data_IF_534507824791
#
_entry.id   IF_534507824791
#
_cell.length_a   1.000
_cell.length_b   1.000
_cell.length_c   1.000
_cell.angle_alpha   90.00
_cell.angle_beta   90.00
_cell.angle_gamma   90.00
#
_symmetry.space_group_name_H-M   'P 1'
#
loop_
_entity.id
_entity.type
_entity.pdbx_description
1 polymer ?
#
# COMPACT_ATOMS: atom_id res chain seq x y z
N UNK A 1 -24.87 -0.06 -24.63
CA UNK A 1 -23.13 -0.13 -23.61
C UNK A 1 -23.92 -0.41 -22.65
N UNK A 2 -23.05 -1.06 -21.60
CA UNK A 2 -23.05 -1.79 -20.21
C UNK A 2 -22.65 -0.45 -19.61
N UNK A 3 -23.19 0.27 -18.68
CA UNK A 3 -22.90 0.77 -17.67
C UNK A 3 -21.31 0.73 -16.84
N UNK A 4 -20.58 1.74 -16.94
CA UNK A 4 -19.29 1.17 -15.52
C UNK A 4 -20.19 1.20 -14.21
N UNK A 5 -19.83 -0.11 -13.88
CA UNK A 5 -20.25 -0.52 -12.99
C UNK A 5 -19.74 0.17 -11.31
N UNK A 6 -18.72 0.76 -11.50
CA UNK A 6 -17.87 1.49 -10.57
C UNK A 6 -18.09 3.07 -11.43
N UNK A 7 -18.16 3.90 -10.26
CA UNK A 7 -17.77 5.68 -10.61
C UNK A 7 -16.68 6.68 -9.68
N UNK A 8 -15.71 5.93 -9.84
CA UNK A 8 -14.46 6.43 -9.04
C UNK A 8 -14.35 7.60 -8.61
N UNK A 9 -14.70 9.01 -9.50
CA UNK A 9 -14.79 10.02 -9.40
C UNK A 9 -15.77 10.21 -8.04
N UNK A 10 -17.34 9.49 -8.06
CA UNK A 10 -17.88 9.78 -7.19
C UNK A 10 -17.43 8.59 -5.83
N UNK A 11 -16.99 8.00 -5.21
CA UNK A 11 -16.60 7.34 -4.29
C UNK A 11 -15.72 8.00 -4.17
N UNK A 12 -14.56 8.95 -4.59
CA UNK A 12 -13.64 9.58 -4.38
C UNK A 12 -13.74 10.22 -3.44
N UNK A 13 -15.08 10.81 -3.52
CA UNK A 13 -16.31 12.58 -3.10
C UNK A 13 -16.70 12.08 -1.86
N UNK A 14 -16.41 10.71 -1.18
CA UNK A 14 -16.98 9.85 -0.08
C UNK A 14 -16.31 10.06 0.50
N UNK A 15 -16.68 9.54 2.41
CA UNK A 15 -15.33 9.12 3.58
C UNK A 15 -15.12 7.50 2.82
N UNK A 16 -13.83 7.44 3.05
CA UNK A 16 -13.37 5.83 3.13
C UNK A 16 -13.99 5.35 4.48
N UNK A 17 -14.23 4.36 4.56
CA UNK A 17 -14.44 3.26 5.32
C UNK A 17 -13.07 3.40 6.28
N UNK A 18 -11.69 3.12 5.89
CA UNK A 18 -10.25 2.94 6.72
C UNK A 18 -9.45 3.44 5.63
N UNK A 19 -8.67 4.59 6.39
CA UNK A 19 -6.88 4.58 5.57
C UNK A 19 -6.01 4.47 6.60
N UNK A 20 -4.98 4.62 6.11
CA UNK A 20 -3.70 4.56 6.61
C UNK A 20 -2.80 6.02 6.22
N UNK A 21 -2.29 6.86 7.22
CA UNK A 21 -1.31 7.71 6.68
C UNK A 21 0.48 7.64 7.35
N UNK A 22 0.80 7.56 5.88
CA UNK A 22 2.41 6.77 5.54
C UNK A 22 3.15 7.79 6.00
N UNK A 23 4.56 7.16 6.44
CA UNK A 23 5.38 8.25 6.86
C UNK A 23 6.72 7.13 6.52
N UNK A 24 7.88 8.27 6.26
CA UNK A 24 9.07 7.12 5.74
C UNK A 24 9.55 7.10 6.91
N UNK A 25 10.53 5.85 6.93
CA UNK A 25 11.60 5.89 7.85
C UNK A 25 12.93 6.90 7.54
N UNK A 26 13.63 6.75 8.99
CA UNK A 26 14.44 7.85 9.01
C UNK A 26 15.76 8.39 7.89
N UNK A 27 15.53 7.08 7.36
CA UNK A 27 16.23 6.95 5.83
C UNK A 27 15.74 8.06 5.16
N UNK A 28 14.11 7.94 4.73
CA UNK A 28 13.49 8.20 3.86
C UNK A 28 12.72 9.43 4.33
N UNK A 29 12.60 10.34 5.22
CA UNK A 29 11.88 11.63 5.90
C UNK A 29 11.13 12.15 5.26
N UNK A 30 11.37 12.45 4.09
CA UNK A 30 10.37 13.29 2.84
C UNK A 30 8.95 12.24 2.64
N UNK A 31 9.17 10.91 2.93
CA UNK A 31 7.95 10.33 2.47
C UNK A 31 6.85 10.31 3.33
N UNK A 32 5.79 11.49 2.70
CA UNK A 32 4.14 11.30 3.12
C UNK A 32 3.53 10.71 1.96
N UNK A 33 2.30 10.39 2.80
CA UNK A 33 1.18 9.56 1.85
C UNK A 33 0.05 9.49 2.97
N UNK A 34 -1.26 9.20 1.82
CA UNK A 34 -2.28 8.46 2.47
C UNK A 34 -2.87 7.68 1.44
N UNK A 35 -3.32 6.50 2.05
CA UNK A 35 -3.76 5.46 1.38
C UNK A 35 -5.21 5.17 1.87
N UNK A 36 -6.02 5.43 0.96
CA UNK A 36 -7.84 5.30 0.96
C UNK A 36 -8.94 3.84 0.78
N UNK A 37 -9.31 3.67 1.70
CA UNK A 37 -10.22 2.12 1.31
C UNK A 37 -11.44 2.52 1.27
N UNK A 38 -12.55 2.06 -0.28
CA UNK A 38 -13.45 2.21 0.01
C UNK A 38 -14.36 0.91 -0.31
N UNK A 39 -15.37 0.64 1.01
CA UNK A 39 -15.98 -0.53 0.37
C UNK A 39 -16.91 -0.75 -0.22
N UNK A 40 -17.01 -1.71 -1.39
CA UNK A 40 -18.14 -1.56 -2.55
C UNK A 40 -18.83 -2.84 -2.38
N UNK A 41 -19.88 -3.05 -3.53
CA UNK A 41 -20.22 -4.08 -4.08
C UNK A 41 -18.93 -4.94 -4.90
N UNK A 42 -18.54 -4.84 -5.42
CA UNK A 42 -17.70 -5.29 -6.60
C UNK A 42 -16.11 -5.37 -5.74
N UNK A 43 -15.77 -5.67 -4.38
CA UNK A 43 -14.99 -5.28 -3.39
C UNK A 43 -14.53 -3.82 -3.32
N UNK A 44 -13.25 -3.72 -3.26
CA UNK A 44 -12.26 -2.74 -1.81
C UNK A 44 -11.71 -1.77 -3.24
N UNK A 45 -12.19 -0.22 -3.42
CA UNK A 45 -11.45 0.56 -4.40
C UNK A 45 -10.50 1.42 -3.23
N UNK A 46 -9.05 0.97 -3.63
CA UNK A 46 -7.92 1.94 -2.80
C UNK A 46 -7.66 2.78 -3.71
N UNK A 47 -7.63 3.93 -2.79
CA UNK A 47 -6.83 5.15 -3.78
C UNK A 47 -5.43 5.47 -2.79
N UNK A 48 -4.04 5.34 -3.48
CA UNK A 48 -3.35 6.03 -2.55
C UNK A 48 -2.91 7.47 -3.37
N UNK A 49 -2.25 8.00 -2.57
CA UNK A 49 -0.93 9.02 -2.88
C UNK A 49 -0.49 9.46 -1.87
N UNK A 50 1.08 9.59 -2.61
CA UNK A 50 1.95 8.95 -2.22
C UNK A 50 3.27 10.27 -3.00
N UNK A 51 3.99 11.41 -1.61
CA UNK A 51 5.30 12.18 -2.35
C UNK A 51 6.22 12.18 -1.49
N UNK A 52 7.37 12.53 -1.96
CA UNK A 52 9.00 12.38 -1.04
C UNK A 52 9.14 10.95 -1.65
N UNK A 53 8.75 10.46 -2.20
CA UNK A 53 9.08 8.74 -3.19
C UNK A 53 10.83 9.34 -3.54
N UNK A 54 11.62 8.20 -3.23
CA UNK A 54 13.41 8.62 -3.93
C UNK A 54 13.04 8.21 -5.64
N UNK A 55 13.85 9.25 -6.04
CA UNK A 55 14.05 9.34 -7.26
C UNK A 55 15.39 10.46 -7.62
N UNK A 56 15.83 9.77 -9.00
CA UNK A 56 17.28 10.75 -9.43
C UNK A 56 16.71 11.38 -10.27
N UNK A 57 17.36 13.08 -10.46
CA UNK A 57 16.73 14.04 -11.46
C UNK A 57 17.37 14.03 -12.71
N UNK A 58 18.71 13.10 -13.14
CA UNK A 58 19.76 12.94 -13.96
C UNK A 58 19.75 11.56 -14.93
N UNK A 59 18.69 10.82 -14.50
CA UNK A 59 18.49 9.53 -15.38
C UNK A 59 17.26 9.55 -15.53
N UNK A 60 16.64 8.63 -16.89
CA UNK A 60 15.14 8.09 -16.96
C UNK A 60 15.07 7.55 -15.55
N UNK A 61 15.13 7.84 -14.54
CA UNK A 61 14.71 6.89 -13.38
C UNK A 61 13.43 7.18 -13.22
N UNK A 62 12.47 6.21 -13.69
CA UNK A 62 10.87 6.03 -13.02
C UNK A 62 10.49 4.74 -12.31
N UNK A 63 11.09 5.09 -11.11
CA UNK A 63 11.60 3.92 -9.78
C UNK A 63 10.37 3.42 -10.00
N UNK A 64 9.96 1.84 -9.45
CA UNK A 64 8.81 1.48 -9.23
C UNK A 64 9.36 0.90 -7.61
N UNK A 65 8.05 0.90 -6.93
CA UNK A 65 7.98 0.31 -5.21
C UNK A 65 6.82 -0.71 -4.85
N UNK A 66 6.82 -1.73 -4.30
CA UNK A 66 6.58 -2.93 -4.14
C UNK A 66 5.49 -1.93 -2.57
N UNK A 67 4.26 -2.64 -2.91
CA UNK A 67 3.01 -2.08 -1.88
C UNK A 67 2.63 -2.63 -1.70
N UNK A 68 2.06 -3.55 -0.13
CA UNK A 68 1.55 -4.06 0.33
C UNK A 68 1.48 -3.98 1.55
N UNK A 69 -0.17 -4.88 1.96
CA UNK A 69 -0.61 -4.68 3.48
C UNK A 69 0.49 -5.77 3.82
N UNK A 70 1.04 -5.45 5.43
CA UNK A 70 1.71 -6.59 6.10
C UNK A 70 0.53 -6.98 7.26
N UNK A 71 0.63 -8.23 7.87
CA UNK A 71 0.16 -8.80 8.78
C UNK A 71 0.15 -7.95 10.42
N UNK A 72 0.96 -7.17 10.67
CA UNK A 72 1.56 -6.45 11.93
C UNK A 72 0.44 -4.87 12.05
N UNK A 73 0.53 -4.70 13.49
CA UNK A 73 -0.35 -3.65 13.71
C UNK A 73 0.47 -2.60 13.84
N UNK A 74 2.02 -2.57 13.69
CA UNK A 74 2.59 -1.01 14.02
C UNK A 74 3.52 -1.09 13.48
N UNK A 75 4.00 0.45 13.19
CA UNK A 75 5.11 0.86 12.39
C UNK A 75 6.33 0.61 13.13
N UNK A 76 6.44 -0.02 13.79
CA UNK A 76 8.05 -0.24 14.95
C UNK A 76 8.91 -1.08 14.11
N UNK A 77 10.24 -1.18 14.35
CA UNK A 77 11.19 -2.44 14.66
C UNK A 77 12.39 -1.91 14.97
N UNK A 78 14.00 -2.31 14.41
CA UNK A 78 15.09 -2.31 15.25
C UNK A 78 15.78 -1.74 14.27
N UNK A 79 17.54 -2.01 14.42
CA UNK A 79 18.18 -0.95 13.19
C UNK A 79 18.65 -1.54 12.14
N UNK A 80 17.89 -3.16 12.20
CA UNK A 80 17.88 -3.89 10.92
C UNK A 80 17.09 -3.66 9.95
N UNK A 81 15.85 -3.46 10.20
CA UNK A 81 14.36 -3.61 9.87
C UNK A 81 13.93 -2.28 10.74
N UNK A 82 13.72 -1.87 10.12
CA UNK A 82 12.82 0.04 10.78
C UNK A 82 11.43 -0.62 10.97
N UNK A 83 10.59 -1.57 10.36
CA UNK A 83 9.52 -1.74 10.24
C UNK A 83 9.52 -2.89 10.57
N UNK A 84 10.32 -3.56 11.31
CA UNK A 84 10.12 -5.08 11.54
C UNK A 84 9.37 -5.82 12.06
N UNK A 85 8.30 -5.02 13.07
CA UNK A 85 7.15 -5.35 13.57
C UNK A 85 5.87 -5.63 12.45
N UNK A 86 5.58 -4.62 11.35
CA UNK A 86 5.42 -4.79 10.73
C UNK A 86 5.09 -6.27 9.47
N UNK A 87 6.07 -7.72 10.23
CA UNK A 87 5.42 -8.76 9.97
C UNK A 87 5.55 -8.86 8.61
N UNK A 88 5.31 -9.95 7.90
CA UNK A 88 5.36 -10.59 6.64
C UNK A 88 4.13 -10.17 5.96
N UNK A 89 3.66 -10.22 4.68
CA UNK A 89 2.44 -9.81 3.78
C UNK A 89 1.74 -10.68 4.32
N UNK A 90 0.26 -9.86 4.32
CA UNK A 90 -0.92 -10.40 4.84
C UNK A 90 -1.62 -10.84 3.99
N UNK A 91 -1.68 -12.57 4.60
CA UNK A 91 -1.78 -13.66 4.10
C UNK A 91 -2.44 -14.58 4.71
N UNK A 92 -4.09 -14.39 5.19
CA UNK A 92 -4.86 -15.32 5.76
C UNK A 92 -5.07 -16.76 5.53
N UNK A 93 -4.42 -16.85 4.24
CA UNK A 93 -5.40 -17.92 3.51
C UNK A 93 -3.93 -18.92 2.91
N UNK A 94 -2.79 -18.24 3.90
CA UNK A 94 -1.62 -18.75 3.20
C UNK A 94 -1.30 -19.72 1.71
N UNK A 95 -1.38 -18.80 1.01
CA UNK A 95 -1.41 -18.69 -0.33
C UNK A 95 0.12 -17.97 -1.13
N UNK A 96 0.59 -18.67 -1.99
CA UNK A 96 2.36 -18.18 -2.04
C UNK A 96 2.03 -17.34 -2.95
N UNK A 97 3.16 -16.39 -2.98
CA UNK A 97 3.46 -14.88 -3.66
C UNK A 97 3.17 -15.53 -5.26
N UNK A 98 2.59 -14.19 -5.65
CA UNK A 98 1.95 -13.25 -5.60
C UNK A 98 0.39 -13.07 -4.98
N UNK A 99 0.05 -14.31 -4.56
CA UNK A 99 -1.33 -14.75 -4.03
C UNK A 99 -1.74 -14.13 -2.53
N UNK A 100 -1.20 -13.34 -1.84
CA UNK A 100 -1.62 -12.99 -0.49
C UNK A 100 -2.56 -12.25 -0.66
N UNK A 101 -3.51 -11.97 0.36
CA UNK A 101 -4.21 -11.15 0.38
C UNK A 101 -3.64 -9.42 0.36
N UNK A 102 -2.48 -9.52 1.31
CA UNK A 102 -1.81 -8.15 0.81
C UNK A 102 -0.99 -7.37 0.27
N UNK A 103 -0.89 -8.24 -0.96
CA UNK A 103 0.14 -8.18 -2.43
C UNK A 103 -1.04 -7.16 -2.96
N UNK A 104 -0.66 -5.87 -3.31
CA UNK A 104 -1.31 -4.80 -4.39
C UNK A 104 -0.48 -4.76 -5.36
N UNK A 105 -1.30 -3.79 -6.68
CA UNK A 105 -0.30 -3.12 -7.89
C UNK A 105 1.05 -2.11 -6.95
N UNK A 106 2.11 -2.32 -7.84
CA UNK A 106 3.26 -1.57 -7.28
C UNK A 106 3.19 -0.18 -7.35
N UNK A 107 3.63 0.93 -6.82
CA UNK A 107 3.96 2.50 -7.26
C UNK A 107 4.51 2.94 -8.14
N UNK A 108 4.35 3.54 -9.28
CA UNK A 108 4.95 3.90 -10.21
C UNK A 108 5.28 5.67 -9.74
N UNK A 109 6.13 6.05 -10.04
CA UNK A 109 7.01 6.83 -8.91
C UNK A 109 7.25 7.70 -9.86
N UNK A 110 6.86 9.08 -10.07
CA UNK A 110 6.71 10.28 -10.96
C UNK A 110 7.53 11.68 -10.33
N UNK A 111 9.06 11.39 -10.46
CA UNK A 111 9.65 12.53 -9.70
C UNK A 111 9.62 12.79 -8.28
N UNK A 112 9.31 11.60 -7.68
CA UNK A 112 8.68 11.79 -6.12
C UNK A 112 7.43 11.80 -5.48
N UNK A 113 6.47 11.56 -6.90
CA UNK A 113 5.05 11.35 -6.56
C UNK A 113 4.15 10.28 -6.94
N UNK A 114 3.59 9.71 -6.57
CA UNK A 114 2.82 8.71 -7.15
C UNK A 114 1.20 8.64 -6.62
N UNK A 115 0.53 8.53 -7.72
CA UNK A 115 -1.15 8.49 -7.11
C UNK A 115 -1.63 7.55 -8.26
N UNK A 116 -2.29 6.19 -7.50
CA UNK A 116 -2.97 5.37 -7.86
C UNK A 116 -4.14 5.26 -7.40
N UNK A 117 -5.04 4.22 -8.30
CA UNK A 117 -6.65 4.09 -8.07
C UNK A 117 -6.96 2.75 -8.49
N UNK A 118 -6.98 1.59 -7.57
CA UNK A 118 -7.43 0.33 -8.14
C UNK A 118 -8.71 -0.30 -7.40
N UNK A 119 -8.96 -1.07 -8.28
CA UNK A 119 -10.32 -2.40 -7.24
C UNK A 119 -9.45 -3.54 -7.23
N UNK A 120 -9.92 -4.06 -6.27
CA UNK A 120 -9.15 -5.67 -5.23
C UNK A 120 -10.34 -6.42 -4.59
N UNK A 121 -10.45 -7.77 -4.81
CA UNK A 121 -11.74 -8.40 -4.37
C UNK A 121 -10.15 -9.35 -3.43
N UNK A 122 -9.02 -8.86 -2.68
CA UNK A 122 -8.30 -9.91 -2.13
C UNK A 122 -8.56 -9.32 -0.88
N UNK A 123 -9.68 -8.58 -0.02
CA UNK A 123 -9.87 -8.47 1.40
C UNK A 123 -11.04 -7.76 1.45
N UNK A 124 -11.55 -7.52 2.38
CA UNK A 124 -13.09 -6.49 2.81
C UNK A 124 -11.95 -5.06 3.93
N UNK A 125 -12.62 -4.80 3.92
CA UNK A 125 -11.90 -3.41 4.33
C UNK A 125 -12.01 -3.40 6.19
N UNK A 126 -13.02 -4.32 6.94
CA UNK A 126 -12.70 -4.99 7.59
C UNK A 126 -11.67 -6.07 8.33
N UNK A 127 -10.96 -6.43 7.19
CA UNK A 127 -10.06 -7.46 7.64
C UNK A 127 -8.81 -7.00 7.96
N UNK A 128 -8.21 -5.97 7.18
CA UNK A 128 -6.94 -4.98 7.24
C UNK A 128 -7.43 -3.76 7.82
N UNK A 129 -8.03 -3.46 8.42
CA UNK A 129 -8.00 -2.80 9.73
C UNK A 129 -7.37 -2.94 11.23
N UNK A 130 -6.57 -2.41 11.30
CA UNK A 130 -5.67 -3.04 12.57
C UNK A 130 -4.14 -2.96 11.75
N UNK A 131 -4.07 -3.43 10.79
CA UNK A 131 -2.50 -3.93 9.73
C UNK A 131 -2.13 -2.65 9.46
N UNK A 132 -0.57 -3.16 8.87
CA UNK A 132 0.01 -2.23 8.20
C UNK A 132 0.34 -2.15 7.05
N UNK A 133 0.43 -0.39 6.04
CA UNK A 133 0.46 -0.59 4.98
C UNK A 133 1.92 -0.26 4.83
N UNK A 134 2.57 -0.88 3.82
CA UNK A 134 4.27 -0.69 3.92
C UNK A 134 4.59 -0.05 2.16
N UNK A 135 5.31 0.78 2.13
CA UNK A 135 5.86 0.64 0.89
C UNK A 135 7.68 0.04 0.84
N UNK A 136 8.18 -0.44 -0.34
CA UNK A 136 9.34 -1.23 -0.25
C UNK A 136 10.09 -0.10 -1.10
N UNK A 137 11.56 -0.55 -1.32
CA UNK A 137 12.54 0.34 -2.08
C UNK A 137 13.02 -0.48 -3.47
N UNK A 138 12.03 -0.96 -3.92
CA UNK A 138 12.56 -1.94 -4.78
C UNK A 138 11.09 -2.17 -5.48
N UNK A 139 10.89 -2.53 -6.83
CA UNK A 139 9.68 -3.55 -6.95
C UNK A 139 9.77 -4.96 -7.24
N UNK A 140 8.41 -5.08 -7.11
CA UNK A 140 7.71 -6.19 -6.58
C UNK A 140 8.32 -7.30 -7.92
N UNK A 141 8.75 -8.61 -7.70
CA UNK A 141 9.05 -8.94 -9.31
C UNK A 141 7.98 -10.15 -9.10
N UNK A 142 6.60 -10.46 -8.66
CA UNK A 142 5.62 -11.29 -8.36
C UNK A 142 6.03 -12.55 -8.46
N UNK A 143 7.01 -12.82 -8.41
CA UNK A 143 7.85 -14.53 -8.93
C UNK A 143 8.59 -15.14 -7.48
N UNK A 144 9.35 -13.92 -6.82
CA UNK A 144 10.14 -14.40 -5.80
C UNK A 144 9.45 -14.64 -4.52
N UNK A 145 9.59 -15.83 -3.96
CA UNK A 145 9.11 -16.23 -2.61
C UNK A 145 9.71 -15.72 -1.43
N UNK A 146 9.46 -15.72 -0.28
CA UNK A 146 8.38 -15.20 0.21
C UNK A 146 7.64 -14.08 -0.13
N UNK A 147 8.49 -12.53 -0.65
CA UNK A 147 7.69 -11.37 -0.50
C UNK A 147 8.26 -10.54 -2.18
N UNK A 148 8.40 -11.02 -3.21
CA UNK A 148 8.10 -10.50 -4.59
C UNK A 148 9.78 -9.68 -4.19
N UNK A 149 11.02 -10.16 -3.45
CA UNK A 149 12.16 -9.69 -3.77
C UNK A 149 12.43 -7.85 -3.17
N UNK A 150 10.70 -7.50 -3.05
CA UNK A 150 10.86 -6.23 -3.20
C UNK A 150 11.58 -5.10 -2.24
N UNK A 151 12.79 -5.80 -1.82
CA UNK A 151 14.34 -4.85 -0.78
C UNK A 151 13.26 -4.10 0.72
N UNK A 152 13.85 -3.46 1.14
CA UNK A 152 13.59 -2.77 2.35
C UNK A 152 12.58 -1.57 2.61
N UNK A 153 11.89 -2.03 3.64
CA UNK A 153 10.78 -1.46 4.05
C UNK A 153 11.01 0.17 4.33
N UNK A 154 10.58 1.32 3.30
CA UNK A 154 11.07 2.63 3.25
C UNK A 154 9.89 3.66 3.73
N UNK A 155 8.94 3.04 4.19
CA UNK A 155 7.86 3.54 4.88
C UNK A 155 6.80 2.81 5.29
N UNK A 156 5.86 3.24 6.54
CA UNK A 156 4.63 2.44 6.85
C UNK A 156 3.66 3.37 7.53
N UNK A 157 2.38 2.79 7.67
CA UNK A 157 1.28 3.36 8.03
C UNK A 157 0.10 2.41 8.53
N UNK A 158 -0.44 2.70 9.76
CA UNK A 158 -1.11 1.37 10.57
C UNK A 158 -2.50 2.01 9.87
N UNK A 159 -3.52 1.25 9.24
CA UNK A 159 -4.50 0.97 8.61
C UNK A 159 -6.02 1.33 9.48
N UNK A 160 -6.24 2.54 10.14
CA UNK A 160 -7.11 2.50 10.77
C UNK A 160 -8.52 2.88 10.08
N UNK A 161 -9.73 2.74 11.12
CA UNK A 161 -11.34 3.05 10.56
C UNK A 161 -11.37 4.72 10.95
N UNK A 162 -11.72 4.57 9.50
CA UNK A 162 -12.99 5.76 9.61
C UNK A 162 -14.11 5.75 10.22
N UNK A 163 -13.95 6.79 11.93
CA UNK A 163 -15.05 6.63 12.40
C UNK A 163 -16.20 7.28 11.48
N UNK A 164 -17.57 7.03 11.37
CA UNK A 164 -18.31 7.33 10.94
C UNK A 164 -18.69 9.03 10.57
N UNK A 165 -18.48 9.92 9.37
CA UNK A 165 -18.63 11.16 8.97
C UNK A 165 -20.13 11.15 9.05
#
# INVERSE_FOLDING_TARGET
MQECRINPKALLGQCPQAKALLQGSAKYPDIKGKVMFYQTEYGVMVAAEVMGLPFRMNQCDRPVFGFHIHEGECCLGNAEDTFAEAGQHYNPEEYPHPYHAGDLPPLFGNSGYALQVFLTERFCVREIVGRTMIIHSMPDDFTSQPSGNAGEKIACGVIKSCCNC
#
